data_IF_153955056540
#
_entry.id   IF_153955056540
#
_cell.length_a   1.000
_cell.length_b   1.000
_cell.length_c   1.000
_cell.angle_alpha   90.00
_cell.angle_beta   90.00
_cell.angle_gamma   90.00
#
_symmetry.space_group_name_H-M   'P 1'
#
loop_
_entity.id
_entity.type
_entity.pdbx_description
1 polymer ?
#
# COMPACT_ATOMS: atom_id res chain seq x y z
N UNK A 1 5.03 -14.40 11.91
CA UNK A 1 5.35 -13.95 11.03
C UNK A 1 5.20 -15.13 9.73
N UNK A 2 4.60 -14.32 8.22
CA UNK A 2 4.29 -15.61 7.20
C UNK A 2 5.50 -15.62 6.69
N UNK A 3 6.19 -16.61 6.31
CA UNK A 3 7.45 -16.55 5.21
C UNK A 3 6.70 -16.75 3.95
N UNK A 4 6.77 -15.29 3.13
CA UNK A 4 6.56 -15.93 1.57
C UNK A 4 7.22 -16.77 1.01
N UNK A 5 6.43 -17.68 -0.07
CA UNK A 5 7.12 -18.70 -0.97
C UNK A 5 7.00 -18.05 -2.41
N UNK A 6 8.42 -18.29 -2.97
CA UNK A 6 8.79 -17.89 -4.52
C UNK A 6 7.62 -18.94 -5.39
N UNK A 7 7.12 -18.41 -6.27
CA UNK A 7 6.77 -19.23 -7.04
C UNK A 7 7.96 -19.66 -7.52
N UNK A 8 7.84 -21.66 -7.87
CA UNK A 8 8.79 -22.48 -8.86
C UNK A 8 9.28 -21.52 -10.03
N UNK A 9 8.62 -20.87 -10.64
CA UNK A 9 9.45 -20.45 -12.33
C UNK A 9 10.10 -18.62 -11.98
N UNK A 10 9.88 -18.43 -10.60
CA UNK A 10 10.60 -17.14 -10.61
C UNK A 10 11.98 -16.86 -9.63
N UNK A 11 12.72 -16.22 -10.89
CA UNK A 11 14.20 -16.22 -10.05
C UNK A 11 14.41 -14.99 -9.73
N UNK A 12 14.94 -14.92 -8.52
CA UNK A 12 14.67 -13.25 -7.81
C UNK A 12 15.45 -12.94 -8.53
N UNK A 13 15.74 -11.82 -8.89
CA UNK A 13 17.19 -10.60 -9.40
C UNK A 13 17.95 -10.56 -8.19
N UNK A 14 19.37 -10.19 -8.72
CA UNK A 14 20.02 -9.96 -7.14
C UNK A 14 19.08 -9.33 -5.83
N UNK A 15 19.33 -9.69 -5.09
CA UNK A 15 18.37 -9.24 -3.85
C UNK A 15 19.17 -7.53 -3.66
N UNK A 16 20.46 -8.20 -3.26
CA UNK A 16 21.60 -6.78 -2.97
C UNK A 16 21.00 -5.56 -3.84
N UNK A 17 20.54 -5.30 -5.06
CA UNK A 17 20.06 -4.35 -5.97
C UNK A 17 18.79 -3.55 -5.44
N UNK A 18 18.09 -4.35 -4.45
CA UNK A 18 16.81 -3.27 -3.91
C UNK A 18 17.09 -3.38 -2.51
N UNK A 19 16.20 -2.15 -2.23
CA UNK A 19 15.67 -1.40 -0.54
C UNK A 19 15.11 -2.79 -0.39
N UNK A 20 15.60 -2.45 0.90
CA UNK A 20 14.78 -3.70 2.09
C UNK A 20 14.69 -3.14 3.24
N UNK A 21 13.39 -2.62 3.23
CA UNK A 21 12.88 -1.82 4.66
C UNK A 21 13.39 -2.41 6.00
N UNK A 22 13.49 -4.08 6.05
CA UNK A 22 13.87 -4.68 7.15
C UNK A 22 14.83 -4.37 8.03
N UNK A 23 15.65 -3.75 7.20
CA UNK A 23 16.75 -3.24 7.97
C UNK A 23 17.14 -1.92 8.43
N UNK A 24 16.38 -1.48 7.87
CA UNK A 24 15.84 -0.08 8.38
C UNK A 24 15.66 -0.35 10.28
N UNK A 25 14.00 -0.95 9.42
CA UNK A 25 13.64 -0.97 11.09
C UNK A 25 13.95 -1.70 11.77
N UNK A 26 15.06 -2.82 11.77
CA UNK A 26 15.79 -3.66 12.52
C UNK A 26 16.70 -2.67 13.20
N UNK A 27 17.75 -1.65 12.40
CA UNK A 27 18.65 -0.95 12.48
C UNK A 27 17.76 0.21 13.67
N UNK A 28 16.34 0.27 13.72
CA UNK A 28 16.33 1.91 14.26
C UNK A 28 14.62 1.27 15.24
N UNK A 29 14.87 0.31 15.41
CA UNK A 29 13.25 -0.28 16.14
C UNK A 29 12.54 0.69 16.75
N UNK A 30 12.51 1.66 17.36
CA UNK A 30 11.79 2.92 18.28
C UNK A 30 11.21 4.09 17.42
N UNK A 31 11.70 3.77 15.83
CA UNK A 31 11.66 5.06 14.76
C UNK A 31 9.97 4.93 14.64
N UNK A 32 9.36 5.87 14.30
CA UNK A 32 8.07 5.67 14.66
C UNK A 32 8.07 6.27 12.92
N UNK A 33 8.31 6.66 12.37
CA UNK A 33 8.45 7.42 11.00
C UNK A 33 9.60 7.25 9.97
N UNK A 34 9.62 6.37 9.13
CA UNK A 34 10.84 6.39 8.10
C UNK A 34 10.61 6.76 6.72
N UNK A 35 11.38 7.84 6.55
CA UNK A 35 11.27 8.18 5.18
C UNK A 35 12.65 8.05 4.49
N UNK A 36 11.86 7.43 3.38
CA UNK A 36 13.18 6.78 2.08
C UNK A 36 13.27 7.57 1.05
N UNK A 37 14.32 7.94 0.86
CA UNK A 37 14.31 8.66 -0.46
C UNK A 37 15.86 7.42 -1.07
N UNK A 38 14.75 7.83 -3.10
CA UNK A 38 15.91 6.82 -3.74
C UNK A 38 15.28 6.73 -5.31
N UNK A 39 16.10 6.47 -6.42
CA UNK A 39 15.84 6.64 -7.29
C UNK A 39 14.18 5.58 -8.01
N UNK A 40 13.72 5.97 -9.25
CA UNK A 40 13.00 4.69 -9.01
C UNK A 40 12.91 3.29 -9.90
N UNK A 41 12.43 2.50 -9.36
CA UNK A 41 12.47 1.25 -9.61
C UNK A 41 13.48 0.27 -8.64
N UNK A 42 13.74 1.51 -7.77
CA UNK A 42 14.49 0.45 -6.62
C UNK A 42 14.25 -0.44 -5.02
N UNK A 43 12.46 -0.40 -5.61
CA UNK A 43 11.98 -1.64 -4.96
C UNK A 43 11.75 -1.06 -3.10
N UNK A 44 11.35 -0.05 -3.31
CA UNK A 44 10.79 0.55 -1.79
C UNK A 44 9.19 0.72 -1.63
N UNK A 45 8.49 0.80 -2.71
CA UNK A 45 6.92 0.37 -2.70
C UNK A 45 6.55 -1.16 -1.91
N UNK A 46 7.16 -2.35 -3.11
CA UNK A 46 7.85 -3.41 -3.55
C UNK A 46 7.66 -3.50 -1.63
N UNK A 47 9.08 -3.30 -0.98
CA UNK A 47 10.05 -4.04 0.25
C UNK A 47 8.31 -3.17 1.18
N UNK A 48 8.01 -1.98 1.47
CA UNK A 48 7.24 -1.66 2.37
C UNK A 48 5.84 -2.91 1.91
N UNK A 49 5.25 -3.21 1.40
CA UNK A 49 3.60 -4.03 0.83
C UNK A 49 4.47 -5.34 1.51
N UNK A 50 5.66 -6.06 0.65
CA UNK A 50 5.70 -7.25 1.33
C UNK A 50 6.32 -7.42 2.67
N UNK A 51 6.95 -6.46 3.35
CA UNK A 51 7.06 -6.11 4.73
C UNK A 51 5.78 -6.83 5.69
N UNK A 52 4.69 -5.64 5.44
CA UNK A 52 3.20 -5.72 5.85
C UNK A 52 2.68 -7.04 5.57
N UNK A 53 3.34 -7.75 4.54
CA UNK A 53 2.15 -9.23 4.33
C UNK A 53 2.71 -10.28 5.34
N UNK A 54 4.33 -9.79 5.18
CA UNK A 54 5.25 -11.09 6.29
C UNK A 54 4.75 -10.30 7.71
N UNK A 55 4.69 -9.54 7.70
CA UNK A 55 4.36 -9.13 9.60
C UNK A 55 2.89 -9.37 9.93
N UNK A 56 1.91 -10.11 8.61
CA UNK A 56 0.45 -9.87 9.00
C UNK A 56 -0.15 -8.61 9.07
N UNK A 57 0.90 -7.65 9.20
CA UNK A 57 -0.07 -6.15 9.31
C UNK A 57 -1.02 -5.77 8.16
N UNK A 58 -2.29 -4.99 9.16
CA UNK A 58 -3.03 -4.08 8.65
C UNK A 58 -2.66 -3.03 8.36
N UNK A 59 -2.35 -2.45 6.71
CA UNK A 59 -1.77 -1.59 5.99
C UNK A 59 -2.78 -0.42 5.57
N UNK A 60 -2.74 1.39 5.51
CA UNK A 60 -3.07 2.16 5.10
C UNK A 60 -1.85 2.36 3.37
N UNK A 61 -2.50 2.17 2.80
CA UNK A 61 -1.50 2.66 1.65
C UNK A 61 -2.02 3.72 1.21
N UNK A 62 -0.91 4.97 1.44
CA UNK A 62 -1.80 6.38 0.86
C UNK A 62 -1.17 6.66 0.10
N UNK A 63 -2.08 7.43 -0.75
CA UNK A 63 -1.56 7.84 -2.24
C UNK A 63 -1.78 9.76 -2.16
N UNK A 64 -1.30 10.48 -2.69
CA UNK A 64 -1.66 11.89 -2.73
C UNK A 64 -2.97 12.62 -3.28
N UNK A 65 -3.62 12.00 -4.57
CA UNK A 65 -4.98 12.42 -5.15
C UNK A 65 -5.96 11.38 -5.24
N UNK A 66 -7.50 11.89 -4.78
CA UNK A 66 -8.25 10.60 -5.59
C UNK A 66 -7.88 10.35 -6.70
N UNK A 67 -7.54 11.25 -7.54
CA UNK A 67 -6.99 10.35 -9.00
C UNK A 67 -5.39 8.94 -8.83
N UNK A 68 -5.35 9.20 -8.33
CA UNK A 68 -3.78 8.36 -8.10
C UNK A 68 -4.46 7.26 -7.41
N UNK A 69 -5.71 7.22 -6.70
CA UNK A 69 -6.32 6.39 -5.81
C UNK A 69 -7.18 5.53 -7.18
N UNK A 70 -8.21 6.13 -7.66
CA UNK A 70 -8.88 5.54 -8.70
C UNK A 70 -7.91 4.63 -9.94
N UNK A 71 -7.09 5.45 -9.96
CA UNK A 71 -5.91 5.06 -11.36
C UNK A 71 -5.47 3.57 -10.47
N UNK A 72 -5.48 3.06 -9.45
CA UNK A 72 -5.09 1.92 -9.04
C UNK A 72 -6.14 0.74 -8.76
N UNK A 73 -7.20 1.09 -8.72
CA UNK A 73 -8.39 0.66 -8.58
C UNK A 73 -9.40 -0.13 -9.95
N UNK A 74 -9.16 -1.49 -9.85
CA UNK A 74 -9.79 -1.81 -11.13
C UNK A 74 -11.26 -1.68 -11.07
N UNK A 75 -12.37 -0.85 -11.77
CA UNK A 75 -13.06 -0.90 -12.10
C UNK A 75 -14.20 -2.18 -11.70
N UNK A 76 -14.67 -2.61 -10.76
CA UNK A 76 -15.58 -4.17 -10.89
C UNK A 76 -16.28 -4.21 -12.10
N UNK A 77 -16.93 -3.16 -12.90
CA UNK A 77 -17.53 -3.04 -14.02
C UNK A 77 -16.28 -3.52 -15.44
N UNK A 78 -15.19 -3.46 -15.30
CA UNK A 78 -14.36 -3.13 -15.48
C UNK A 78 -13.69 -5.07 -15.94
N UNK A 79 -14.26 -5.81 -15.22
CA UNK A 79 -13.68 -7.14 -15.29
C UNK A 79 -14.12 -8.31 -16.52
N UNK A 80 -15.60 -7.31 -16.97
CA UNK A 80 -16.47 -8.32 -18.34
C UNK A 80 -15.51 -7.52 -20.02
N UNK A 81 -14.27 -6.74 -19.39
CA UNK A 81 -13.24 -6.40 -20.51
C UNK A 81 -12.19 -6.85 -20.46
N UNK A 82 -11.72 -7.74 -21.28
CA UNK A 82 -10.57 -8.13 -21.34
C UNK A 82 -9.39 -7.34 -21.28
N UNK A 83 -10.03 -6.59 -22.62
CA UNK A 83 -8.88 -5.32 -23.49
C UNK A 83 -8.46 -4.10 -22.23
N UNK A 84 -9.43 -3.52 -21.64
CA UNK A 84 -9.42 -2.98 -20.50
C UNK A 84 -8.27 -3.09 -18.97
N UNK A 85 -8.37 -4.42 -19.07
CA UNK A 85 -7.88 -4.84 -18.15
C UNK A 85 -5.75 -4.75 -17.83
N UNK A 86 -5.44 -4.94 -19.09
CA UNK A 86 -3.89 -4.43 -19.50
C UNK A 86 -3.92 -3.15 -19.34
N UNK A 87 -4.95 -2.30 -19.78
CA UNK A 87 -4.58 -1.05 -19.99
C UNK A 87 -4.43 -0.21 -18.35
N UNK A 88 -4.71 -0.77 -17.36
CA UNK A 88 -5.06 -0.21 -16.43
C UNK A 88 -4.22 -1.00 -14.63
N UNK A 89 -3.14 -2.00 -15.15
CA UNK A 89 -2.22 -2.47 -14.49
C UNK A 89 -1.37 -1.63 -13.13
N UNK A 90 -1.98 -0.91 -13.04
CA UNK A 90 -1.08 0.23 -11.68
C UNK A 90 -1.03 -0.66 -10.39
N UNK A 91 -2.40 -1.56 -10.11
CA UNK A 91 -1.97 -2.64 -8.76
C UNK A 91 -0.29 -2.45 -8.35
N UNK A 92 -0.62 -2.04 -6.93
CA UNK A 92 1.56 -1.73 -6.23
C UNK A 92 1.41 -3.35 -6.04
N UNK A 93 0.94 -4.57 -5.81
CA UNK A 93 0.97 -5.87 -5.90
C UNK A 93 1.50 -6.23 -7.01
N UNK A 94 1.19 -6.06 -7.98
CA UNK A 94 1.73 -6.78 -9.54
C UNK A 94 2.81 -7.73 -9.10
N UNK A 95 4.06 -7.21 -8.70
CA UNK A 95 5.14 -8.05 -8.68
C UNK A 95 5.28 -8.56 -6.92
N UNK A 96 4.46 -8.97 -6.16
CA UNK A 96 4.50 -9.32 -4.97
C UNK A 96 3.46 -10.16 -6.05
N UNK A 97 2.36 -10.53 -6.49
CA UNK A 97 1.09 -11.16 -6.85
C UNK A 97 1.99 -11.94 -8.10
N UNK A 98 2.52 -11.65 -8.95
CA UNK A 98 3.98 -12.02 -9.41
C UNK A 98 4.64 -13.55 -8.49
N UNK A 99 5.22 -12.87 -8.07
CA UNK A 99 6.59 -13.70 -7.29
C UNK A 99 6.16 -14.82 -6.66
N UNK A 100 4.84 -14.43 -6.02
CA UNK A 100 4.82 -15.74 -4.49
C UNK A 100 3.74 -16.38 -4.71
N UNK A 101 3.46 -17.48 -4.26
CA UNK A 101 3.02 -18.57 -3.59
C UNK A 101 1.92 -17.88 -3.00
N UNK A 102 0.78 -17.92 -3.29
CA UNK A 102 -0.92 -17.93 -2.81
C UNK A 102 -0.87 -16.30 -2.54
N UNK A 103 -0.07 -15.19 -3.35
CA UNK A 103 -0.24 -14.02 -3.48
C UNK A 103 -1.07 -13.46 -4.44
N UNK A 104 -2.60 -13.04 -4.40
CA UNK A 104 -3.75 -12.56 -5.58
C UNK A 104 -4.33 -11.39 -4.91
N UNK A 105 -3.03 -10.34 -4.06
CA UNK A 105 -4.12 -8.88 -4.04
C UNK A 105 -4.67 -8.00 -4.90
N UNK A 106 -5.27 -7.95 -4.89
CA UNK A 106 -6.73 -6.66 -5.66
C UNK A 106 -6.98 -5.58 -5.51
N UNK A 107 -6.90 -4.06 -5.36
CA UNK A 107 -7.52 -3.20 -4.98
C UNK A 107 -9.22 -2.68 -5.40
N UNK A 108 -9.79 -3.03 -4.88
CA UNK A 108 -11.45 -2.96 -5.13
C UNK A 108 -12.04 -1.51 -4.23
N UNK A 109 -12.86 -0.73 -5.53
CA UNK A 109 -12.74 0.74 -4.58
C UNK A 109 -14.22 0.28 -4.18
N UNK A 110 -14.05 1.26 -2.78
CA UNK A 110 -14.80 1.38 -2.01
C UNK A 110 -15.91 2.79 -2.19
N UNK A 111 -15.32 3.85 -2.28
CA UNK A 111 -15.72 5.20 -2.83
C UNK A 111 -14.75 6.35 -3.61
N UNK A 112 -14.67 7.08 -3.96
CA UNK A 112 -13.86 8.13 -4.71
C UNK A 112 -12.85 8.22 -3.53
N UNK A 113 -11.57 8.33 -3.82
CA UNK A 113 -10.54 8.18 -3.41
C UNK A 113 -10.42 7.25 -1.82
N UNK A 114 -10.88 6.27 -1.98
CA UNK A 114 -10.94 5.32 -0.82
C UNK A 114 -11.09 3.50 -1.45
N UNK A 115 -10.37 2.73 -1.69
CA UNK A 115 -10.22 1.19 -2.06
C UNK A 115 -9.76 0.27 -0.54
N UNK A 116 -10.02 -0.92 -0.89
CA UNK A 116 -9.44 -1.62 0.10
C UNK A 116 -8.88 -2.96 -0.79
N UNK A 117 -7.48 -3.44 0.00
CA UNK A 117 -7.16 -4.56 -1.31
C UNK A 117 -6.85 -5.60 0.01
N UNK A 118 -7.98 -7.07 -1.39
CA UNK A 118 -7.83 -8.07 -0.87
C UNK A 118 -7.30 -8.92 -1.42
N UNK A 119 -6.69 -10.02 -0.64
CA UNK A 119 -6.45 -11.33 -0.99
C UNK A 119 -7.18 -12.58 -1.26
N UNK A 120 -6.96 -12.85 -3.04
CA UNK A 120 -8.34 -13.78 -3.46
C UNK A 120 -7.44 -14.95 -2.78
N UNK A 121 -7.71 -16.05 -2.11
CA UNK A 121 -7.20 -17.22 -1.50
C UNK A 121 -7.82 -18.43 -2.46
N UNK A 122 -9.09 -18.38 -3.07
CA UNK A 122 -10.21 -18.95 -3.97
C UNK A 122 -10.75 -18.08 -4.58
N UNK A 123 -11.64 -18.38 -5.47
CA UNK A 123 -13.00 -18.78 -6.42
C UNK A 123 -14.18 -17.72 -5.64
N UNK A 124 -14.21 -18.31 -3.96
CA UNK A 124 -15.57 -17.78 -2.82
C UNK A 124 -14.38 -16.94 -1.95
N UNK A 125 -13.59 -17.09 -1.76
CA UNK A 125 -12.87 -16.57 0.20
C UNK A 125 -11.49 -15.54 -0.78
N UNK A 126 -12.01 -14.19 -0.28
CA UNK A 126 -11.39 -13.08 -0.68
C UNK A 126 -10.67 -12.59 1.23
N UNK A 127 -9.87 -12.32 1.34
CA UNK A 127 -9.19 -11.66 2.72
C UNK A 127 -8.82 -10.77 2.89
N UNK A 128 -9.36 -9.51 3.49
CA UNK A 128 -8.78 -7.94 3.36
C UNK A 128 -7.76 -8.33 4.10
N UNK A 129 -6.46 -7.51 3.39
CA UNK A 129 -5.53 -7.08 3.80
C UNK A 129 -4.80 -5.71 4.21
N UNK A 130 -5.70 -4.71 3.23
CA UNK A 130 -5.33 -3.57 3.89
C UNK A 130 -6.50 -2.33 3.33
N UNK A 131 -6.07 -1.12 3.33
CA UNK A 131 -7.00 -0.23 2.59
C UNK A 131 -5.98 1.20 1.88
N UNK A 132 -6.94 1.70 0.87
CA UNK A 132 -5.93 2.33 -0.01
C UNK A 132 -6.64 3.18 0.29
N UNK A 133 -6.41 5.30 0.49
CA UNK A 133 -6.61 6.32 0.85
C UNK A 133 -5.56 7.28 -0.22
N UNK A 134 -6.97 8.10 -0.46
CA UNK A 134 -5.93 9.72 -0.64
C UNK A 134 -5.88 10.72 0.59
N UNK A 135 -4.34 11.52 0.47
CA UNK A 135 -4.46 12.15 1.44
C UNK A 135 -5.61 13.27 1.78
N UNK A 136 -6.07 13.67 0.42
CA UNK A 136 -7.53 14.58 0.56
C UNK A 136 -8.84 14.09 1.06
N UNK A 137 -8.85 12.82 1.77
CA UNK A 137 -9.61 12.54 2.36
C UNK A 137 -8.95 11.90 3.68
N UNK A 138 -8.46 12.30 4.52
CA UNK A 138 -8.14 12.06 5.43
C UNK A 138 -8.86 12.59 6.75
N UNK A 139 -9.03 14.35 6.20
CA UNK A 139 -9.96 14.82 7.01
C UNK A 139 -11.10 14.75 6.86
N UNK A 140 -11.95 14.33 6.30
CA UNK A 140 -13.44 13.30 6.12
C UNK A 140 -13.61 12.18 6.70
N UNK A 141 -12.12 11.45 6.81
CA UNK A 141 -12.21 10.24 7.46
C UNK A 141 -11.73 10.03 8.63
N UNK A 142 -11.55 11.50 9.84
CA UNK A 142 -10.79 11.43 10.92
C UNK A 142 -11.72 10.56 11.87
N UNK A 143 -13.08 10.25 11.66
CA UNK A 143 -14.04 9.56 13.02
C UNK A 143 -13.77 8.60 12.26
N UNK A 144 -13.26 8.10 11.01
CA UNK A 144 -13.23 6.46 10.40
C UNK A 144 -12.25 5.37 11.66
N UNK A 145 -13.16 4.26 12.02
CA UNK A 145 -12.46 3.44 12.42
C UNK A 145 -10.97 2.61 12.11
N UNK A 146 -10.03 2.96 12.23
CA UNK A 146 -8.94 2.83 11.71
C UNK A 146 -7.91 1.61 12.93
N UNK A 147 -8.38 1.85 13.92
CA UNK A 147 -7.72 0.53 14.80
C UNK A 147 -7.03 -0.43 14.35
N UNK A 148 -7.63 -1.44 13.78
CA UNK A 148 -6.99 -2.70 12.68
C UNK A 148 -6.04 -2.27 11.96
N UNK A 149 -5.21 -0.99 11.61
CA UNK A 149 -4.22 -0.45 10.89
C UNK A 149 -3.04 -0.34 11.52
N UNK A 150 -2.04 -1.17 11.44
CA UNK A 150 -0.95 -1.15 12.12
C UNK A 150 0.46 -0.72 11.43
N UNK A 151 0.11 -0.45 10.33
CA UNK A 151 1.33 0.16 9.17
C UNK A 151 0.84 1.15 8.07
N UNK A 152 1.39 2.28 8.24
CA UNK A 152 1.45 3.60 6.87
C UNK A 152 1.85 3.64 5.99
N UNK A 153 1.98 3.15 4.65
CA UNK A 153 3.03 3.63 3.59
C UNK A 153 2.37 3.94 2.81
N UNK A 154 3.01 5.93 3.06
CA UNK A 154 2.41 6.97 1.84
C UNK A 154 3.54 6.83 0.61
N UNK A 155 2.99 6.37 -0.53
CA UNK A 155 3.90 6.33 -1.69
C UNK A 155 3.87 7.33 -2.68
N UNK A 156 4.81 7.75 -3.33
CA UNK A 156 5.27 9.41 -3.54
C UNK A 156 4.36 10.37 -3.05
N UNK A 157 5.38 10.77 -1.88
CA UNK A 157 4.73 11.79 -0.61
C UNK A 157 5.75 13.02 -1.34
N UNK A 158 6.74 12.63 -2.08
CA UNK A 158 6.72 14.06 -2.48
C UNK A 158 6.40 14.42 -3.55
N UNK A 159 6.14 15.65 -3.26
CA UNK A 159 4.70 15.97 -4.43
C UNK A 159 5.52 16.01 -5.83
N UNK A 160 5.25 16.10 -7.38
CA UNK A 160 5.88 16.29 -8.51
C UNK A 160 5.70 17.89 -8.55
N UNK A 161 6.14 18.54 -9.71
CA UNK A 161 6.15 19.91 -10.07
C UNK A 161 4.85 20.01 -10.60
N UNK A 162 4.26 19.29 -11.24
CA UNK A 162 2.50 19.19 -11.54
C UNK A 162 1.70 19.10 -10.25
N UNK A 163 1.72 18.86 -8.91
CA UNK A 163 0.97 18.70 -7.74
C UNK A 163 1.14 19.71 -7.09
N UNK A 164 0.11 20.83 -6.79
CA UNK A 164 0.16 21.69 -5.93
C UNK A 164 -0.24 20.97 -4.26
N UNK A 165 0.62 21.39 -3.80
CA UNK A 165 0.94 21.32 -2.30
C UNK A 165 0.44 21.85 -1.83
N UNK A 166 -1.14 21.59 -0.92
CA UNK A 166 -2.02 21.66 -0.12
C UNK A 166 -1.19 22.55 1.24
N UNK A 167 -1.63 23.63 1.54
CA UNK A 167 -1.68 23.84 3.63
C UNK A 167 -1.91 22.93 4.44
N UNK A 168 -1.12 22.74 5.43
CA UNK A 168 -1.56 21.73 6.22
C UNK A 168 -1.61 20.39 5.73
N UNK A 169 -1.00 19.73 4.40
CA UNK A 169 -0.45 18.35 4.47
C UNK A 169 0.40 17.52 5.05
N UNK A 170 1.01 18.07 5.95
CA UNK A 170 1.71 17.67 7.08
C UNK A 170 0.81 17.11 8.45
N UNK A 171 0.34 18.30 8.51
CA UNK A 171 -0.96 18.24 9.11
C UNK A 171 -1.97 17.26 9.09
N UNK A 172 -2.52 16.85 8.36
CA UNK A 172 -3.33 16.14 7.53
C UNK A 172 -2.59 14.56 8.17
N UNK A 173 -1.37 14.61 7.37
CA UNK A 173 -0.64 13.06 7.78
C UNK A 173 -0.11 12.57 9.63
N UNK A 174 0.23 13.72 10.00
CA UNK A 174 -0.20 14.00 11.59
C UNK A 174 -1.59 13.19 12.02
N UNK A 175 -2.07 14.14 11.68
CA UNK A 175 -3.71 13.74 12.02
C UNK A 175 -4.37 12.34 12.27
N UNK A 176 -3.74 12.08 10.42
CA UNK A 176 -4.16 10.09 10.45
C UNK A 176 -2.72 9.23 11.29
N UNK A 177 -1.90 9.98 11.69
CA UNK A 177 -1.06 9.10 12.35
C UNK A 177 -1.43 8.79 13.91
N UNK A 178 -2.34 10.00 14.19
CA UNK A 178 -2.92 10.08 15.63
C UNK A 178 -4.19 9.44 15.49
N UNK A 179 -4.74 9.28 14.47
CA UNK A 179 -6.11 8.61 14.60
C UNK A 179 -5.87 7.21 14.59
N UNK A 180 -4.85 6.58 13.21
CA UNK A 180 -4.46 5.23 13.58
C UNK A 180 -3.82 4.72 15.11
N UNK A 181 -3.07 5.66 15.75
CA UNK A 181 -2.14 5.03 16.83
C UNK A 181 -2.92 5.42 18.16
N UNK A 182 -4.55 5.67 18.25
CA UNK A 182 -5.40 5.94 19.35
C UNK A 182 -5.62 5.15 20.53
N UNK A 183 -5.47 4.08 19.98
CA UNK A 183 -5.35 3.40 21.14
C UNK A 183 -4.31 2.44 21.33
N UNK A 184 -3.18 2.63 20.42
CA UNK A 184 -2.07 1.70 21.11
C UNK A 184 -1.38 2.03 22.62
N UNK A 185 -1.28 1.24 23.36
CA UNK A 185 -0.57 1.40 24.17
C UNK A 185 1.17 1.41 23.73
N UNK A 186 1.40 2.48 24.02
CA UNK A 186 3.30 2.71 23.71
C UNK A 186 4.09 2.25 24.49
#
# INVERSE_FOLDING_TARGET
>A
MMKLKYKKAYKPKNPALYYDIRKDIEAYPGAIIYIIFGGRSTGKTYSALRYAIEQEKRYLFMKRTDDDVENLVLDANAEKDKDKREKTDLNPFKSINRDFEKCNYTPLKMKKGLAAFYNQIDDEHKELSGYCMSLNKVSKYKGADFSDVDFIIFDEFVPTKYHVVRKAEGMALLDLYMAVSRDRKQ
#
